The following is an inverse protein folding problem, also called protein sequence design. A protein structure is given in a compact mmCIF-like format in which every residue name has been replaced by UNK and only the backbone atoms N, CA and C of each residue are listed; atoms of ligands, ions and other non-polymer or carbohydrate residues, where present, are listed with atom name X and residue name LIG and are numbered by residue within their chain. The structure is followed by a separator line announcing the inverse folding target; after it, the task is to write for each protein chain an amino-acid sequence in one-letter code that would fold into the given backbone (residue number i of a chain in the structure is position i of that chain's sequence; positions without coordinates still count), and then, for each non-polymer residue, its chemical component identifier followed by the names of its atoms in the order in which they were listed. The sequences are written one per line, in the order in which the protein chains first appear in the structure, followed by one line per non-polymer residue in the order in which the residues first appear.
data_IF_310161457905
#
_entry.id   IF_310161457905
#
_cell.length_a   1.000
_cell.length_b   1.000
_cell.length_c   1.000
_cell.angle_alpha   90.00
_cell.angle_beta   90.00
_cell.angle_gamma   90.00
#
_symmetry.space_group_name_H-M   'P 1'
#
loop_
_entity.id
_entity.type
_entity.pdbx_description
1 polymer ?
#
# COMPACT_ATOMS: atom_id res chain seq x y z
N UNK A 1 -35.46 -36.25 -32.55
CA UNK A 1 -34.76 -34.88 -31.60
C UNK A 1 -35.10 -35.00 -29.92
N UNK A 2 -34.60 -35.67 -29.14
CA UNK A 2 -34.87 -35.36 -27.56
C UNK A 2 -33.95 -34.46 -27.24
N UNK A 3 -34.69 -33.12 -26.36
CA UNK A 3 -33.92 -32.19 -25.59
C UNK A 3 -33.47 -33.40 -24.11
N UNK A 4 -32.09 -33.03 -24.33
CA UNK A 4 -31.95 -33.50 -23.36
C UNK A 4 -31.91 -32.62 -21.73
N UNK A 5 -32.47 -31.83 -20.79
CA UNK A 5 -32.96 -31.23 -20.00
C UNK A 5 -31.77 -31.25 -18.81
N UNK A 6 -31.88 -30.31 -17.66
CA UNK A 6 -31.07 -30.97 -16.62
C UNK A 6 -32.05 -31.48 -15.55
N UNK A 7 -31.01 -32.48 -14.94
CA UNK A 7 -31.77 -32.64 -13.77
C UNK A 7 -31.84 -31.12 -12.54
N UNK A 8 -32.58 -31.58 -11.65
CA UNK A 8 -32.35 -30.62 -10.36
C UNK A 8 -31.35 -30.65 -9.45
N UNK A 9 -31.07 -32.38 -9.71
CA UNK A 9 -30.18 -32.60 -8.64
C UNK A 9 -28.88 -32.08 -8.96
N UNK A 10 -28.64 -32.03 -10.38
CA UNK A 10 -27.46 -32.16 -11.27
C UNK A 10 -26.98 -30.26 -10.91
N UNK A 11 -28.22 -29.32 -11.25
CA UNK A 11 -28.42 -27.73 -11.18
C UNK A 11 -28.06 -27.75 -9.36
N UNK A 12 -28.66 -28.36 -8.19
CA UNK A 12 -28.08 -28.35 -7.05
C UNK A 12 -27.01 -28.76 -6.46
N UNK A 13 -26.18 -30.13 -6.95
CA UNK A 13 -24.73 -29.93 -6.59
C UNK A 13 -23.96 -28.86 -6.94
N UNK A 14 -23.90 -28.42 -8.52
CA UNK A 14 -23.22 -27.17 -9.32
C UNK A 14 -23.12 -26.17 -8.17
N UNK A 15 -24.49 -25.58 -7.43
CA UNK A 15 -24.87 -24.06 -7.08
C UNK A 15 -24.07 -24.44 -5.30
N UNK A 16 -24.05 -25.51 -4.77
CA UNK A 16 -23.70 -26.01 -3.59
C UNK A 16 -22.03 -25.74 -3.47
N UNK A 17 -21.46 -26.69 -4.68
CA UNK A 17 -19.79 -26.66 -4.52
C UNK A 17 -19.35 -25.43 -4.63
N UNK A 18 -19.84 -24.45 -6.05
CA UNK A 18 -19.75 -23.20 -5.92
C UNK A 18 -19.99 -22.06 -5.01
N UNK A 19 -20.68 -22.61 -4.04
CA UNK A 19 -21.15 -21.56 -2.71
C UNK A 19 -19.89 -21.92 -1.94
N UNK A 20 -19.30 -23.53 -1.55
CA UNK A 20 -18.76 -23.85 -1.04
C UNK A 20 -16.99 -23.18 -0.90
N UNK A 21 -16.85 -23.15 -2.33
CA UNK A 21 -15.58 -22.50 -3.02
C UNK A 21 -15.35 -21.18 -3.04
N UNK A 22 -16.78 -20.46 -3.12
CA UNK A 22 -16.60 -18.96 -3.06
C UNK A 22 -16.53 -18.71 -1.28
N UNK A 23 -17.10 -19.50 -0.34
CA UNK A 23 -16.27 -18.99 1.59
C UNK A 23 -15.15 -18.82 1.37
N UNK A 24 -14.62 -19.93 1.07
CA UNK A 24 -13.11 -20.18 0.85
C UNK A 24 -12.18 -18.88 0.20
N UNK A 25 -12.54 -18.69 -0.94
CA UNK A 25 -12.46 -17.99 -2.28
C UNK A 25 -12.38 -16.01 -1.62
N UNK A 26 -13.19 -15.88 -1.33
CA UNK A 26 -13.76 -14.16 -1.17
C UNK A 26 -13.02 -14.04 0.05
N UNK A 27 -12.68 -14.34 1.41
CA UNK A 27 -11.99 -13.86 2.15
C UNK A 27 -10.33 -13.90 1.85
N UNK A 28 -9.72 -14.59 1.36
CA UNK A 28 -8.24 -15.06 1.58
C UNK A 28 -8.05 -13.80 0.07
N UNK A 29 -8.89 -13.90 -1.11
CA UNK A 29 -8.78 -12.66 -2.13
C UNK A 29 -8.46 -11.36 -1.43
N UNK A 30 -10.11 -10.99 -0.55
CA UNK A 30 -9.71 -9.73 0.21
C UNK A 30 -8.25 -9.02 0.57
N UNK A 31 -8.07 -10.51 1.60
CA UNK A 31 -6.31 -10.22 2.24
C UNK A 31 -5.50 -9.85 1.12
N UNK A 32 -5.25 -10.51 -0.05
CA UNK A 32 -4.30 -10.36 -0.83
C UNK A 32 -4.04 -9.23 -1.24
N UNK A 33 -5.21 -8.79 -1.79
CA UNK A 33 -5.85 -7.10 -1.89
C UNK A 33 -4.77 -5.97 -1.13
N UNK A 34 -5.41 -6.40 -0.07
CA UNK A 34 -4.55 -5.14 1.03
C UNK A 34 -3.52 -5.95 1.22
N UNK A 35 -2.45 -7.09 1.26
CA UNK A 35 -1.22 -6.78 1.12
C UNK A 35 -0.76 -6.24 0.05
N UNK A 36 -1.20 -6.52 -1.31
CA UNK A 36 -0.78 -5.68 -2.93
C UNK A 36 -0.63 -4.18 -2.01
N UNK A 37 -1.86 -3.83 -1.59
CA UNK A 37 -1.89 -2.00 -1.23
C UNK A 37 -0.88 -1.70 -0.36
N UNK A 38 -0.77 -2.48 0.35
CA UNK A 38 0.34 -2.05 1.71
C UNK A 38 1.67 -2.23 0.96
N UNK A 39 1.89 -3.31 0.08
CA UNK A 39 3.50 -3.21 -0.22
C UNK A 39 3.59 -1.98 -1.17
N UNK A 40 2.22 -1.72 -2.04
CA UNK A 40 2.64 -0.39 -2.99
C UNK A 40 2.81 1.07 -1.99
N UNK A 41 2.46 0.94 -0.99
CA UNK A 41 2.66 2.44 -0.20
C UNK A 41 4.15 2.21 0.57
N UNK A 42 4.79 1.00 0.77
CA UNK A 42 5.85 1.04 1.20
C UNK A 42 6.96 1.10 -0.09
N UNK A 43 6.58 0.75 -1.33
CA UNK A 43 7.28 1.09 -2.58
C UNK A 43 7.24 2.37 -2.41
N UNK A 44 6.34 2.92 -2.85
CA UNK A 44 6.13 4.30 -2.85
C UNK A 44 7.12 5.53 -2.02
N UNK A 45 7.18 4.72 -0.34
CA UNK A 45 8.05 5.62 0.31
C UNK A 45 9.69 5.65 0.25
N UNK A 46 9.84 4.31 -0.31
CA UNK A 46 11.30 3.70 -0.67
C UNK A 46 12.06 4.59 -1.87
N UNK A 47 10.88 4.65 -2.84
CA UNK A 47 10.90 5.45 -4.04
C UNK A 47 11.11 6.98 -3.56
N UNK A 48 10.02 7.70 -2.84
CA UNK A 48 10.29 8.95 -2.26
C UNK A 48 11.55 9.18 -1.21
N UNK A 49 12.39 7.89 -0.45
CA UNK A 49 13.30 8.31 0.13
C UNK A 49 14.66 8.44 -1.26
N UNK A 50 14.79 7.55 -2.08
CA UNK A 50 15.20 7.63 -3.47
C UNK A 50 15.80 9.58 -4.01
N UNK A 51 14.04 9.89 -4.28
CA UNK A 51 14.29 10.86 -4.60
C UNK A 51 14.31 12.42 -3.99
N UNK A 52 13.97 11.82 -2.33
CA UNK A 52 14.58 12.79 -1.66
C UNK A 52 16.16 12.72 -1.08
N UNK A 53 17.09 12.19 -1.60
CA UNK A 53 18.64 12.12 -1.63
C UNK A 53 19.04 12.32 -2.44
N UNK A 54 18.17 12.16 -3.84
CA UNK A 54 18.63 12.86 -5.17
C UNK A 54 18.60 14.18 -4.84
N UNK A 55 17.71 14.77 -4.73
CA UNK A 55 17.43 16.17 -4.22
C UNK A 55 18.42 17.09 -2.86
N UNK A 56 18.63 16.08 -2.11
CA UNK A 56 19.79 16.76 -0.86
C UNK A 56 20.92 16.72 -1.13
N UNK A 57 21.38 15.73 -2.64
CA UNK A 57 22.48 15.89 -3.32
C UNK A 57 22.99 16.83 -4.11
N UNK A 58 21.78 17.27 -4.81
CA UNK A 58 21.59 18.54 -5.22
C UNK A 58 21.93 20.31 -5.06
N UNK A 59 20.72 19.88 -3.56
CA UNK A 59 20.31 21.18 -2.79
C UNK A 59 20.85 21.19 -1.59
N UNK A 60 21.44 20.39 -0.84
CA UNK A 60 22.33 20.24 0.12
C UNK A 60 20.53 20.28 1.55
N UNK A 61 19.56 20.16 0.87
CA UNK A 61 18.45 19.88 1.86
C UNK A 61 17.51 19.23 1.73
N UNK A 62 15.91 18.78 2.25
CA UNK A 62 15.57 18.02 2.14
C UNK A 62 14.25 18.88 1.82
N UNK A 63 13.02 18.38 0.67
CA UNK A 63 12.27 19.11 0.50
C UNK A 63 10.65 18.68 1.09
N UNK A 64 9.83 19.37 1.66
CA UNK A 64 8.60 19.33 2.02
C UNK A 64 7.57 18.92 0.51
N UNK A 65 8.35 20.05 -0.08
CA UNK A 65 7.48 19.86 -1.96
C UNK A 65 7.59 18.48 -2.40
N UNK A 66 6.66 17.75 -3.08
CA UNK A 66 6.63 16.76 -3.98
C UNK A 66 7.14 17.00 -5.07
N UNK A 67 6.43 18.61 -5.55
CA UNK A 67 6.48 18.56 -6.89
C UNK A 67 8.13 18.98 -7.27
N UNK A 68 8.99 19.15 -6.47
CA UNK A 68 10.39 19.41 -6.14
C UNK A 68 10.79 18.03 -6.90
N UNK A 69 10.62 17.25 -6.37
CA UNK A 69 11.08 15.63 -6.78
C UNK A 69 10.54 14.81 -7.66
N UNK A 70 11.14 14.06 -8.23
CA UNK A 70 11.03 13.88 -9.56
C UNK A 70 10.27 12.41 -9.24
N UNK A 71 9.32 12.54 -8.22
CA UNK A 71 8.04 11.29 -7.64
C UNK A 71 6.84 11.55 -7.93
N UNK A 72 6.47 10.10 -8.35
CA UNK A 72 4.82 10.24 -8.43
C UNK A 72 4.12 8.70 -7.52
N UNK A 73 3.24 9.64 -6.81
CA UNK A 73 2.35 8.37 -5.91
C UNK A 73 1.82 7.08 -6.50
N UNK A 74 1.62 6.18 -6.06
CA UNK A 74 0.94 4.69 -7.25
C UNK A 74 -0.48 5.50 -7.37
N UNK A 75 -1.14 4.92 -8.20
CA UNK A 75 -2.98 5.11 -7.94
C UNK A 75 -3.28 4.84 -7.08
N UNK A 76 -4.24 5.35 -5.95
CA UNK A 76 -4.61 5.32 -4.75
C UNK A 76 -4.14 5.53 -3.33
N UNK A 77 -2.63 5.13 -3.94
CA UNK A 77 -1.69 5.78 -2.71
C UNK A 77 -1.43 7.77 -2.40
N UNK A 78 -1.87 7.90 -1.42
CA UNK A 78 -2.10 9.56 -1.17
C UNK A 78 -0.69 10.26 -1.26
N UNK A 79 -0.66 10.97 -2.30
CA UNK A 79 0.85 12.20 -2.01
C UNK A 79 0.96 11.88 -0.73
N UNK A 80 2.34 12.40 -0.60
CA UNK A 80 2.97 11.92 0.31
C UNK A 80 3.08 13.01 1.44
N UNK A 81 2.50 13.17 2.66
CA UNK A 81 2.75 14.06 3.67
C UNK A 81 4.14 14.69 4.16
N UNK A 82 5.22 15.07 3.91
CA UNK A 82 6.51 15.33 4.07
C UNK A 82 7.05 16.50 5.16
N UNK A 83 7.56 16.25 6.19
CA UNK A 83 7.86 17.06 7.07
C UNK A 83 9.55 17.28 7.06
N UNK A 84 10.03 18.13 6.84
CA UNK A 84 11.63 18.19 7.10
C UNK A 84 11.96 19.11 8.29
N UNK A 85 13.41 18.73 8.64
CA UNK A 85 14.23 19.78 9.63
C UNK A 85 15.74 19.67 8.81
N UNK A 86 16.65 19.89 9.85
CA UNK A 86 17.93 20.15 9.56
C UNK A 86 18.33 19.17 9.74
N UNK A 87 18.50 18.50 8.14
CA UNK A 87 19.42 17.15 7.94
C UNK A 87 18.37 15.87 8.07
N UNK A 88 17.40 16.21 8.26
CA UNK A 88 16.09 15.30 8.82
C UNK A 88 14.80 15.63 8.36
N UNK A 89 14.51 14.68 7.88
CA UNK A 89 12.62 14.21 7.10
C UNK A 89 12.25 12.66 7.66
N UNK A 90 11.05 13.48 7.59
CA UNK A 90 10.29 11.75 7.98
C UNK A 90 8.70 12.27 6.83
N UNK A 91 8.21 11.13 6.53
CA UNK A 91 6.60 11.05 5.54
C UNK A 91 5.68 9.97 6.00
N UNK A 92 4.50 10.27 5.51
CA UNK A 92 3.67 9.49 5.68
C UNK A 92 3.13 9.33 4.43
N UNK A 93 2.39 8.18 3.79
CA UNK A 93 1.19 7.79 2.89
C UNK A 93 0.30 6.70 3.85
N UNK A 94 -1.45 7.12 2.80
CA UNK A 94 -2.41 6.48 3.06
C UNK A 94 -2.89 5.50 2.08
N UNK A 95 -3.65 4.66 1.96
CA UNK A 95 -4.00 4.39 0.86
C UNK A 95 -5.72 4.33 0.36
N UNK A 96 -6.83 4.51 -0.33
CA UNK A 96 -7.96 4.50 0.04
C UNK A 96 -8.92 3.42 0.26
N UNK A 97 -8.28 2.37 -0.29
CA UNK A 97 -8.96 1.45 0.25
C UNK A 97 -8.33 0.30 1.43
N UNK A 98 -7.31 0.98 1.87
CA UNK A 98 -6.72 0.36 3.47
C UNK A 98 -7.40 0.82 4.45
N UNK A 99 -7.91 0.56 5.54
CA UNK A 99 -8.44 1.34 6.58
C UNK A 99 -7.63 0.53 7.76
N UNK A 100 -6.72 -0.41 7.85
CA UNK A 100 -5.48 -1.26 8.85
C UNK A 100 -4.73 -2.15 8.12
N UNK A 101 -3.87 -1.36 7.77
CA UNK A 101 -2.74 -0.15 9.07
C UNK A 101 -3.39 1.21 8.15
N UNK A 102 -3.80 1.94 8.80
CA UNK A 102 -4.30 3.21 8.09
C UNK A 102 -2.93 4.13 7.37
N UNK A 103 -1.94 4.18 7.98
CA UNK A 103 -0.67 4.86 7.44
C UNK A 103 0.35 4.05 7.34
N UNK A 104 1.07 4.07 5.81
CA UNK A 104 2.60 3.79 6.64
C UNK A 104 3.56 5.16 6.66
N UNK A 105 4.74 4.93 7.35
CA UNK A 105 5.71 6.15 7.47
C UNK A 105 7.25 5.66 6.72
N UNK A 106 7.87 6.61 7.00
CA UNK A 106 9.15 6.31 6.69
C UNK A 106 10.02 7.68 7.36
N UNK A 107 11.28 7.66 8.20
CA UNK A 107 12.47 8.32 8.29
C UNK A 107 13.58 8.53 8.11
N UNK A 108 14.03 9.86 8.17
CA UNK A 108 15.83 9.72 8.05
C UNK A 108 16.21 10.98 8.95
N UNK A 109 17.33 10.40 9.64
CA UNK A 109 17.45 11.22 10.93
C UNK A 109 16.42 11.61 11.67
N UNK A 110 15.18 10.73 12.08
CA UNK A 110 14.34 11.06 12.96
C UNK A 110 13.75 9.61 12.92
N UNK A 111 13.06 9.83 13.97
CA UNK A 111 11.63 8.63 14.87
C UNK A 111 10.58 8.75 13.26
N UNK A 112 10.23 7.47 13.07
CA UNK A 112 9.21 6.96 12.27
C UNK A 112 7.86 7.87 12.24
N UNK A 113 7.13 8.05 11.83
CA UNK A 113 6.08 8.98 12.02
C UNK A 113 4.79 8.01 12.65
N UNK A 114 4.59 6.75 11.91
CA UNK A 114 4.14 5.72 12.34
C UNK A 114 4.37 4.76 13.74
N UNK A 115 5.52 4.60 13.49
CA UNK A 115 5.90 3.46 14.29
C UNK A 115 7.32 3.79 15.22
N UNK A 116 6.90 3.95 16.25
CA UNK A 116 8.58 4.34 16.86
C UNK A 116 9.24 3.30 17.04
N UNK A 117 10.58 3.28 17.14
CA UNK A 117 11.74 2.57 16.95
C UNK A 117 11.76 1.66 15.56
N UNK A 118 11.58 2.01 14.72
CA UNK A 118 11.59 1.70 13.12
C UNK A 118 12.97 2.14 12.75
N UNK A 119 13.62 0.91 11.87
CA UNK A 119 15.11 1.13 11.56
C UNK A 119 15.09 2.85 10.24
N UNK A 120 15.53 3.21 10.36
CA UNK A 120 15.92 4.39 9.48
C UNK A 120 15.94 4.12 8.04
N UNK A 121 14.61 4.61 7.10
CA UNK A 121 14.68 4.70 5.82
C UNK A 121 13.84 3.42 5.46
N UNK A 122 13.29 2.98 6.60
CA UNK A 122 12.51 1.34 6.44
C UNK A 122 11.21 2.18 6.70
N UNK A 123 10.43 2.16 5.08
CA UNK A 123 8.79 1.88 5.33
C UNK A 123 8.20 0.78 6.19
N UNK A 124 7.65 1.61 7.58
CA UNK A 124 6.33 0.40 8.18
C UNK A 124 5.49 1.06 8.14
N UNK A 125 4.20 0.72 8.40
CA UNK A 125 2.62 0.45 8.50
C UNK A 125 2.14 0.15 9.42
N UNK A 126 1.25 0.86 10.13
CA UNK A 126 0.38 1.14 11.50
C UNK A 126 -0.92 1.21 11.30
#
# INVERSE_FOLDING_TARGET
MSKKGFTLIELLIVVVIIGILAAIAIPKFANTKQKAYITAMKSDLRNLVTAEEAYFADSNAYTATVTNLKFQSTTSVSTPAITTGTGAWYATVSHSQVTTPASCGVGINTTNPVVAGASEGEPVCQ
#
